data_IF_907433220210
#
_entry.id   IF_907433220210
#
_cell.length_a   1.000
_cell.length_b   1.000
_cell.length_c   1.000
_cell.angle_alpha   90.00
_cell.angle_beta   90.00
_cell.angle_gamma   90.00
#
_symmetry.space_group_name_H-M   'P 1'
#
loop_
_entity.id
_entity.type
_entity.pdbx_description
1 polymer ?
#
# COMPACT_ATOMS: atom_id res chain seq x y z
N UNK A 1 -38.79 -15.08 31.78
CA UNK A 1 -38.60 -14.56 30.96
C UNK A 1 -38.58 -12.90 30.63
N UNK A 2 -39.31 -12.18 32.26
CA UNK A 2 -38.99 -10.62 31.82
C UNK A 2 -37.86 -10.24 31.66
N UNK A 3 -36.92 -11.24 32.93
CA UNK A 3 -35.27 -10.47 33.00
C UNK A 3 -33.93 -10.89 31.58
N UNK A 4 -34.34 -11.21 30.52
CA UNK A 4 -34.24 -11.91 29.57
C UNK A 4 -34.11 -10.17 28.58
N UNK A 5 -35.34 -9.55 28.76
CA UNK A 5 -36.11 -8.47 28.28
C UNK A 5 -35.01 -7.47 28.45
N UNK A 6 -34.85 -7.13 29.70
CA UNK A 6 -34.12 -5.85 30.51
C UNK A 6 -33.28 -5.82 30.09
N UNK A 7 -32.55 -6.92 29.51
CA UNK A 7 -30.80 -7.12 29.55
C UNK A 7 -30.82 -6.47 27.43
N UNK A 8 -31.44 -6.99 27.35
CA UNK A 8 -31.51 -6.24 25.37
C UNK A 8 -31.82 -5.11 25.55
N UNK A 9 -32.78 -4.29 26.27
CA UNK A 9 -33.18 -3.07 25.89
C UNK A 9 -32.16 -2.20 27.00
N UNK A 10 -31.37 -2.76 27.70
CA UNK A 10 -30.01 -2.16 28.28
C UNK A 10 -28.74 -2.23 27.27
N UNK A 11 -28.61 -2.43 26.30
CA UNK A 11 -27.86 -3.01 25.11
C UNK A 11 -27.89 -1.59 24.14
N UNK A 12 -28.99 -0.65 24.38
CA UNK A 12 -28.86 0.41 23.27
C UNK A 12 -29.21 1.66 23.68
N UNK A 13 -27.88 1.72 24.94
CA UNK A 13 -28.01 3.42 24.72
C UNK A 13 -26.66 4.05 24.24
N UNK A 14 -25.89 3.55 23.17
CA UNK A 14 -24.74 3.78 22.75
C UNK A 14 -25.38 5.67 22.30
N UNK A 15 -24.93 6.48 22.99
CA UNK A 15 -25.19 8.04 22.62
C UNK A 15 -25.09 7.84 20.99
N UNK A 16 -25.73 8.79 20.01
CA UNK A 16 -25.97 9.29 18.84
C UNK A 16 -24.58 9.51 18.67
N UNK A 17 -24.12 9.07 17.57
CA UNK A 17 -23.04 9.10 16.93
C UNK A 17 -22.92 10.62 16.50
N UNK A 18 -21.22 11.58 16.54
CA UNK A 18 -21.95 12.62 15.80
C UNK A 18 -21.81 12.34 14.46
N UNK A 19 -22.29 13.91 13.55
CA UNK A 19 -22.03 13.43 12.75
C UNK A 19 -20.65 13.16 11.86
N UNK A 20 -19.37 13.94 12.65
CA UNK A 20 -17.89 13.62 12.58
C UNK A 20 -17.98 12.27 12.47
N UNK A 21 -18.33 11.62 13.34
CA UNK A 21 -18.24 9.77 13.49
C UNK A 21 -19.08 9.70 12.58
N UNK A 22 -19.97 9.60 12.64
CA UNK A 22 -21.03 8.75 11.39
C UNK A 22 -20.06 8.84 9.94
N UNK A 23 -19.73 10.22 9.33
CA UNK A 23 -18.74 10.60 8.33
C UNK A 23 -17.27 9.50 8.16
N UNK A 24 -16.97 9.63 9.62
CA UNK A 24 -15.76 8.36 9.18
C UNK A 24 -15.91 7.54 8.99
N UNK A 25 -17.26 6.55 10.09
CA UNK A 25 -17.50 5.20 10.31
C UNK A 25 -17.90 5.02 8.54
N UNK A 26 -18.58 5.46 8.16
CA UNK A 26 -19.05 5.64 6.52
C UNK A 26 -17.99 5.37 5.44
N UNK A 27 -16.86 6.25 5.55
CA UNK A 27 -15.62 6.30 5.07
C UNK A 27 -14.85 5.64 4.70
N UNK A 28 -14.59 4.70 5.97
CA UNK A 28 -14.21 3.73 5.90
C UNK A 28 -14.58 2.12 5.90
N UNK A 29 -16.09 2.83 6.14
CA UNK A 29 -16.93 1.03 5.50
C UNK A 29 -16.72 1.25 3.91
N UNK A 30 -17.11 2.07 3.37
CA UNK A 30 -17.14 2.68 1.67
C UNK A 30 -15.91 2.38 1.33
N UNK A 31 -14.94 2.50 2.19
CA UNK A 31 -13.34 1.68 1.33
C UNK A 31 -13.22 0.37 1.67
N UNK A 32 -13.59 -0.32 2.68
CA UNK A 32 -14.05 -1.64 2.84
C UNK A 32 -14.83 -2.19 1.63
N UNK A 33 -16.06 -2.00 1.53
CA UNK A 33 -16.60 -2.00 0.95
C UNK A 33 -15.77 -1.98 -1.20
N UNK A 34 -15.51 -0.96 -0.72
CA UNK A 34 -14.73 -0.59 -2.77
C UNK A 34 -13.77 -1.53 -2.68
N UNK A 35 -13.03 -1.87 -1.72
CA UNK A 35 -12.17 -3.02 -2.27
C UNK A 35 -12.22 -4.48 -2.30
N UNK A 36 -13.37 -4.58 -1.13
CA UNK A 36 -14.17 -6.22 -1.82
C UNK A 36 -14.84 -6.48 -3.07
N UNK A 37 -15.37 -5.20 -3.62
CA UNK A 37 -15.85 -4.99 -4.94
C UNK A 37 -14.74 -5.27 -6.03
N UNK A 38 -13.71 -4.14 -5.58
CA UNK A 38 -12.74 -4.61 -6.50
C UNK A 38 -11.59 -6.02 -6.55
N UNK A 39 -11.89 -7.20 -5.60
CA UNK A 39 -11.08 -8.12 -5.49
C UNK A 39 -9.70 -8.14 -4.77
N UNK A 40 -9.85 -7.13 -3.38
CA UNK A 40 -8.84 -6.51 -2.78
C UNK A 40 -8.27 -5.78 -2.88
N UNK A 41 -8.21 -4.78 -3.94
CA UNK A 41 -7.49 -3.66 -4.27
C UNK A 41 -8.29 -2.84 -3.73
N UNK A 42 -7.84 -1.65 -3.62
CA UNK A 42 -8.52 -0.13 -3.18
C UNK A 42 -9.14 0.41 -4.69
N UNK A 43 -9.94 0.96 -4.75
CA UNK A 43 -10.46 1.57 -6.11
C UNK A 43 -11.35 2.91 -5.63
N UNK A 44 -10.33 4.01 -5.97
CA UNK A 44 -11.22 5.20 -4.84
C UNK A 44 -12.00 5.80 -5.76
N UNK A 45 -12.36 5.42 -7.23
CA UNK A 45 -13.91 5.95 -7.86
C UNK A 45 -14.62 5.07 -7.39
N UNK A 46 -14.57 3.75 -7.07
CA UNK A 46 -16.14 3.22 -6.44
C UNK A 46 -16.02 3.21 -5.12
N UNK A 47 -15.08 3.67 -4.40
CA UNK A 47 -15.18 4.30 -2.96
C UNK A 47 -15.91 5.35 -2.44
N UNK A 48 -15.27 6.08 -3.68
CA UNK A 48 -15.99 7.46 -3.70
C UNK A 48 -17.91 7.37 -3.80
N UNK A 49 -18.07 6.66 -4.54
CA UNK A 49 -19.24 5.83 -5.54
C UNK A 49 -20.27 5.66 -4.13
N UNK A 50 -19.73 4.74 -3.49
CA UNK A 50 -20.28 4.09 -2.16
C UNK A 50 -20.05 5.03 -0.71
N UNK A 51 -19.29 5.56 -0.87
CA UNK A 51 -19.38 6.96 -0.17
C UNK A 51 -20.64 8.23 -0.12
N UNK A 52 -20.42 8.83 -1.23
CA UNK A 52 -21.64 9.12 -1.89
C UNK A 52 -22.55 9.25 -1.25
N UNK A 53 -23.33 7.79 -1.97
CA UNK A 53 -24.64 7.31 -2.09
C UNK A 53 -25.08 7.05 -0.28
N UNK A 54 -23.58 6.61 0.30
CA UNK A 54 -24.28 6.48 2.20
C UNK A 54 -24.34 7.81 2.74
N UNK A 55 -23.88 8.94 2.00
CA UNK A 55 -23.83 10.34 2.67
C UNK A 55 -25.30 10.78 1.88
N UNK A 56 -26.16 10.73 1.01
CA UNK A 56 -26.95 11.34 0.71
C UNK A 56 -28.02 10.82 -0.15
N UNK A 57 -27.86 9.54 0.27
CA UNK A 57 -29.00 8.53 -1.01
C UNK A 57 -28.73 7.18 -0.39
N UNK A 58 -28.58 6.94 1.00
CA UNK A 58 -28.36 5.67 1.79
C UNK A 58 -28.95 4.22 1.33
N UNK A 59 -29.94 4.70 0.43
CA UNK A 59 -31.13 3.80 -0.42
C UNK A 59 -30.38 3.53 -1.18
N UNK A 60 -29.94 3.93 -2.09
CA UNK A 60 -29.72 3.97 -3.34
C UNK A 60 -28.55 3.10 -3.22
N UNK A 61 -27.82 2.36 -2.88
CA UNK A 61 -26.09 2.02 -2.76
C UNK A 61 -26.70 0.69 -3.01
N UNK A 62 -25.72 -0.03 -4.12
CA UNK A 62 -25.95 -0.91 -5.11
C UNK A 62 -26.06 -2.48 -4.14
N UNK A 63 -27.09 -3.16 -4.36
CA UNK A 63 -27.35 -4.51 -3.62
C UNK A 63 -26.27 -5.47 -3.86
N UNK A 64 -25.36 -5.17 -4.80
CA UNK A 64 -24.30 -6.07 -5.49
C UNK A 64 -23.32 -5.67 -4.24
N UNK A 65 -22.84 -4.61 -3.86
CA UNK A 65 -21.94 -4.24 -2.93
C UNK A 65 -22.41 -4.51 -1.14
N UNK A 66 -23.57 -4.19 -0.98
CA UNK A 66 -24.18 -5.21 0.24
C UNK A 66 -23.84 -6.19 0.60
N UNK A 67 -24.09 -6.96 -0.76
CA UNK A 67 -23.73 -8.62 -0.83
C UNK A 67 -22.30 -9.06 -0.54
N UNK A 68 -21.39 -7.89 -0.66
CA UNK A 68 -20.30 -8.34 -0.73
C UNK A 68 -19.55 -8.07 0.67
N UNK A 69 -20.19 -7.57 1.48
CA UNK A 69 -19.81 -6.71 3.08
C UNK A 69 -20.35 -7.62 3.77
N UNK A 70 -20.08 -7.21 5.03
CA UNK A 70 -20.66 -7.98 6.49
C UNK A 70 -21.75 -7.15 6.83
N UNK A 71 -23.02 -7.60 7.38
CA UNK A 71 -24.46 -6.86 7.82
C UNK A 71 -24.29 -5.83 8.74
N UNK A 72 -23.27 -5.48 9.60
CA UNK A 72 -22.71 -4.59 10.11
C UNK A 72 -22.15 -3.53 9.94
N UNK A 73 -21.61 -3.48 8.30
CA UNK A 73 -20.94 -2.25 7.52
C UNK A 73 -22.33 -2.41 6.87
N UNK A 74 -22.91 -3.02 6.14
CA UNK A 74 -24.22 -2.58 5.48
C UNK A 74 -25.11 -1.39 6.28
N UNK A 75 -25.55 -1.66 7.99
CA UNK A 75 -25.67 -1.15 8.41
C UNK A 75 -25.26 0.35 9.00
N UNK A 76 -24.12 0.82 9.21
CA UNK A 76 -23.67 1.74 8.78
C UNK A 76 -23.46 2.77 7.48
N UNK A 77 -23.52 2.09 6.48
CA UNK A 77 -23.47 2.67 5.40
C UNK A 77 -24.91 3.15 4.73
N UNK A 78 -26.19 2.19 5.37
CA UNK A 78 -27.36 2.49 5.08
C UNK A 78 -27.95 3.86 6.21
N UNK A 79 -27.55 3.91 7.28
CA UNK A 79 -27.66 4.81 8.42
C UNK A 79 -27.71 6.27 7.49
N UNK A 80 -28.98 6.90 8.06
CA UNK A 80 -28.71 8.02 7.15
C UNK A 80 -27.99 9.27 8.42
N UNK A 81 -27.40 10.21 7.50
CA UNK A 81 -26.67 11.21 8.20
C UNK A 81 -27.25 12.00 9.60
N UNK A 82 -27.04 12.09 10.55
CA UNK A 82 -27.66 12.85 11.62
C UNK A 82 -27.04 14.99 11.34
N UNK A 83 -26.92 15.30 10.53
CA UNK A 83 -26.58 16.29 9.69
C UNK A 83 -27.35 17.02 9.15
N UNK A 84 -27.31 18.59 9.03
CA UNK A 84 -28.04 19.57 8.30
C UNK A 84 -27.50 19.88 7.00
N UNK A 85 -27.45 19.27 5.81
CA UNK A 85 -26.90 19.56 4.91
C UNK A 85 -26.75 21.19 4.09
N UNK A 86 -25.90 22.03 4.32
CA UNK A 86 -26.18 23.69 4.02
C UNK A 86 -26.10 23.85 2.63
N UNK A 87 -25.55 22.84 1.63
CA UNK A 87 -24.98 23.45 0.18
C UNK A 87 -26.12 22.21 -1.02
N UNK A 88 -26.72 22.66 -2.10
CA UNK A 88 -27.11 21.68 -2.54
C UNK A 88 -26.31 20.64 -2.55
N UNK A 89 -26.33 19.40 -2.44
CA UNK A 89 -25.92 18.07 -2.78
C UNK A 89 -25.06 18.22 -3.97
N UNK A 90 -23.70 17.99 -4.13
CA UNK A 90 -23.08 18.20 -5.46
C UNK A 90 -23.60 16.81 -6.02
N UNK A 91 -23.57 16.96 -7.33
CA UNK A 91 -23.66 15.70 -8.50
C UNK A 91 -22.96 14.74 -8.05
N UNK A 92 -23.23 13.21 -8.10
CA UNK A 92 -22.34 12.13 -7.33
C UNK A 92 -20.89 12.11 -8.46
N UNK A 93 -20.53 13.08 -9.61
CA UNK A 93 -19.50 12.79 -10.59
C UNK A 93 -18.91 13.98 -10.11
N UNK A 94 -19.13 15.40 -9.53
CA UNK A 94 -18.50 16.59 -8.73
C UNK A 94 -17.73 16.13 -7.68
N UNK A 95 -18.96 15.09 -6.67
CA UNK A 95 -18.10 14.48 -5.37
C UNK A 95 -17.10 13.72 -5.59
N UNK A 96 -17.13 12.68 -6.63
CA UNK A 96 -16.32 11.32 -6.71
C UNK A 96 -15.18 11.91 -7.38
N UNK A 97 -15.05 13.16 -7.66
CA UNK A 97 -13.81 13.90 -8.71
C UNK A 97 -13.08 14.60 -7.09
N UNK A 98 -13.83 15.24 -6.74
CA UNK A 98 -13.32 16.48 -5.47
C UNK A 98 -12.60 15.48 -4.67
N UNK A 99 -13.42 14.41 -3.74
CA UNK A 99 -13.05 12.87 -2.81
C UNK A 99 -11.80 12.50 -3.34
N UNK A 100 -11.84 12.16 -4.75
CA UNK A 100 -10.59 11.39 -5.46
C UNK A 100 -9.20 12.34 -5.27
N UNK A 101 -9.56 13.95 -5.41
CA UNK A 101 -8.58 14.54 -5.49
C UNK A 101 -8.13 14.79 -3.95
N UNK A 102 -8.71 14.79 -2.84
CA UNK A 102 -8.94 15.02 -1.96
C UNK A 102 -7.69 13.92 -1.33
N UNK A 103 -7.95 13.16 -1.56
CA UNK A 103 -7.34 11.83 -0.95
C UNK A 103 -6.14 11.77 -1.82
N UNK A 104 -6.04 12.15 -2.72
CA UNK A 104 -4.46 11.75 -3.86
C UNK A 104 -3.71 13.07 -3.55
N UNK A 105 -4.31 14.35 -3.24
CA UNK A 105 -3.46 15.37 -3.58
C UNK A 105 -3.18 16.78 -3.10
N UNK A 106 -4.10 16.92 -1.55
CA UNK A 106 -4.13 17.43 -0.70
C UNK A 106 -3.76 16.96 0.71
N UNK A 107 -3.27 15.68 0.39
CA UNK A 107 -2.55 14.60 1.70
C UNK A 107 -1.05 14.80 1.32
N UNK A 108 -0.82 15.31 2.37
CA UNK A 108 0.86 15.33 2.84
C UNK A 108 1.66 14.58 3.18
N UNK A 109 1.78 13.07 1.64
CA UNK A 109 2.10 11.94 1.66
C UNK A 109 3.69 11.82 1.98
N UNK A 110 4.06 12.58 2.05
CA UNK A 110 5.51 13.03 2.59
C UNK A 110 5.90 12.75 4.13
N UNK A 111 4.92 13.05 4.85
CA UNK A 111 4.51 13.03 6.08
C UNK A 111 4.58 11.47 6.79
N UNK A 112 3.99 10.92 5.54
CA UNK A 112 3.42 9.00 6.06
C UNK A 112 5.02 8.23 5.91
N UNK A 113 5.68 8.59 5.48
CA UNK A 113 6.99 7.94 5.23
C UNK A 113 7.77 7.92 6.41
N UNK A 114 8.47 6.28 6.29
CA UNK A 114 9.53 6.30 7.00
C UNK A 114 10.42 7.33 7.15
N UNK A 115 10.96 7.59 8.75
CA UNK A 115 11.97 8.30 8.91
C UNK A 115 13.22 7.85 7.69
N UNK A 116 13.90 8.98 7.31
CA UNK A 116 15.10 8.27 6.59
C UNK A 116 14.58 6.96 5.41
N UNK A 117 13.64 7.07 4.85
CA UNK A 117 12.93 5.89 3.76
C UNK A 117 13.17 6.74 2.58
N UNK A 118 13.55 8.40 2.49
CA UNK A 118 13.89 8.96 0.96
C UNK A 118 15.46 8.63 0.85
N UNK A 119 15.96 8.89 2.06
CA UNK A 119 17.23 9.03 2.19
C UNK A 119 18.21 7.80 1.80
N UNK A 120 17.50 6.29 1.94
CA UNK A 120 17.59 5.21 2.05
C UNK A 120 17.38 4.86 0.67
N UNK A 121 16.63 5.24 -0.25
CA UNK A 121 16.19 5.28 -1.63
C UNK A 121 17.34 5.95 -2.38
N UNK A 122 17.66 7.15 -2.06
CA UNK A 122 18.78 7.86 -2.33
C UNK A 122 20.34 7.08 -2.10
N UNK A 123 20.52 6.23 -1.22
CA UNK A 123 21.45 5.95 -1.22
C UNK A 123 21.85 4.68 -1.77
N UNK A 124 20.56 3.80 -1.91
CA UNK A 124 20.46 2.62 -2.72
C UNK A 124 20.74 3.17 -4.13
N UNK A 125 20.36 4.33 -4.98
CA UNK A 125 20.80 4.79 -6.34
C UNK A 125 21.96 4.47 -6.53
N UNK A 126 23.15 4.86 -5.33
CA UNK A 126 24.27 5.04 -5.24
C UNK A 126 25.12 3.33 -6.15
N UNK A 127 24.13 2.50 -5.99
CA UNK A 127 24.76 1.05 -5.93
C UNK A 127 23.91 0.63 -7.52
N UNK A 128 22.61 0.98 -7.90
CA UNK A 128 22.01 0.90 -9.28
C UNK A 128 20.54 1.13 -9.08
N UNK A 129 20.07 1.35 -10.24
CA UNK A 129 18.84 1.60 -10.21
C UNK A 129 17.36 1.29 -9.61
N UNK A 130 16.95 1.62 -8.83
CA UNK A 130 15.98 1.52 -8.04
C UNK A 130 14.15 1.81 -8.44
N UNK A 131 13.07 1.37 -8.42
CA UNK A 131 11.64 0.97 -8.73
C UNK A 131 11.22 0.93 -7.40
N UNK A 132 10.06 1.85 -7.30
CA UNK A 132 9.06 1.61 -6.46
C UNK A 132 8.29 0.90 -6.88
N UNK A 133 7.75 0.17 -6.55
CA UNK A 133 6.27 -0.44 -6.71
C UNK A 133 5.15 -0.62 -5.86
N UNK A 134 3.80 -0.12 -6.61
CA UNK A 134 3.05 -0.51 -5.39
C UNK A 134 1.52 -0.81 -6.16
N UNK A 135 0.68 -1.65 -5.15
CA UNK A 135 -0.58 -2.11 -6.26
C UNK A 135 -1.47 -0.55 -6.38
N UNK A 136 -1.34 -0.41 -7.81
CA UNK A 136 -2.46 0.74 -8.21
C UNK A 136 -3.85 0.36 -8.37
N UNK A 137 -4.82 1.28 -8.40
CA UNK A 137 -5.98 0.91 -8.47
C UNK A 137 -6.67 0.25 -9.49
N UNK A 138 -7.51 -1.00 -9.10
CA UNK A 138 -8.18 -1.43 -10.50
C UNK A 138 -9.47 -0.20 -11.21
N UNK A 139 -9.45 -0.57 -12.16
CA UNK A 139 -9.91 -0.07 -12.98
C UNK A 139 -11.43 1.25 -12.87
N UNK A 140 -10.86 2.34 -12.56
CA UNK A 140 -11.58 3.69 -13.01
C UNK A 140 -12.10 3.28 -14.22
N UNK A 141 -13.18 3.43 -14.45
CA UNK A 141 -13.98 3.11 -16.40
C UNK A 141 -12.62 3.47 -17.07
N UNK A 142 -12.43 3.15 -18.26
CA UNK A 142 -11.72 3.08 -19.45
C UNK A 142 -11.98 4.97 -19.80
N UNK A 143 -11.18 5.93 -18.94
CA UNK A 143 -11.53 7.37 -20.00
C UNK A 143 -11.10 6.93 -21.40
N UNK A 144 -12.17 7.51 -21.83
CA UNK A 144 -11.93 7.48 -23.55
C UNK A 144 -10.79 7.90 -24.08
N UNK A 145 -9.49 8.17 -23.68
CA UNK A 145 -8.29 8.61 -23.53
C UNK A 145 -7.07 7.34 -23.27
N UNK A 146 -7.85 5.87 -22.79
CA UNK A 146 -7.04 4.82 -22.92
C UNK A 146 -5.93 5.12 -22.25
N UNK A 147 -6.09 6.29 -20.58
CA UNK A 147 -5.11 5.95 -19.42
C UNK A 147 -6.01 5.14 -18.06
N UNK A 148 -5.38 4.85 -17.73
CA UNK A 148 -5.98 4.18 -16.60
C UNK A 148 -5.98 5.19 -15.20
N UNK A 149 -7.27 5.73 -14.77
CA UNK A 149 -6.89 6.96 -13.66
C UNK A 149 -6.67 6.61 -12.10
N UNK A 150 -6.50 4.78 -11.89
CA UNK A 150 -5.94 4.83 -10.51
C UNK A 150 -4.68 4.60 -10.09
N UNK A 151 -4.01 4.20 -11.40
CA UNK A 151 -2.24 4.45 -11.40
C UNK A 151 -2.05 5.69 -11.72
N UNK A 152 -2.60 6.55 -11.80
CA UNK A 152 -2.25 8.13 -12.27
C UNK A 152 -2.36 9.27 -10.53
N UNK A 153 -3.54 8.82 -9.81
CA UNK A 153 -3.39 9.13 -8.54
C UNK A 153 -1.78 8.87 -7.63
N UNK A 154 -1.70 7.42 -7.41
CA UNK A 154 -1.28 6.47 -7.33
C UNK A 154 0.55 6.95 -7.90
N UNK A 155 0.76 7.44 -8.96
CA UNK A 155 1.86 7.98 -9.44
C UNK A 155 2.17 9.49 -8.80
N UNK A 156 0.82 10.39 -8.92
CA UNK A 156 0.74 11.60 -7.94
C UNK A 156 0.86 11.73 -6.65
N UNK A 157 0.71 10.66 -6.18
CA UNK A 157 1.14 10.46 -4.65
C UNK A 157 2.42 10.12 -4.65
N UNK A 158 3.21 9.30 -5.16
CA UNK A 158 5.05 9.00 -5.30
C UNK A 158 5.64 10.05 -5.38
N UNK A 159 5.18 10.55 -6.54
CA UNK A 159 6.06 12.06 -7.21
C UNK A 159 5.94 13.22 -5.99
N UNK A 160 4.86 13.78 -4.97
CA UNK A 160 4.09 14.52 -4.53
C UNK A 160 5.42 14.34 -3.22
N UNK A 161 5.13 13.20 -2.48
CA UNK A 161 5.81 12.66 -1.25
C UNK A 161 7.22 13.07 -1.29
N UNK A 162 8.18 13.61 -2.27
CA UNK A 162 9.39 13.77 -2.56
C UNK A 162 10.10 13.26 -4.07
N UNK A 163 9.71 11.61 -4.51
CA UNK A 163 10.08 11.48 -5.23
C UNK A 163 10.49 11.56 -6.75
N UNK A 164 9.16 12.39 -7.02
CA UNK A 164 9.78 13.49 -7.82
C UNK A 164 10.72 14.24 -8.48
N UNK A 165 10.68 14.82 -6.79
CA UNK A 165 12.10 15.53 -6.60
C UNK A 165 13.44 14.72 -6.78
N UNK A 166 13.47 13.54 -6.27
CA UNK A 166 14.30 12.85 -6.17
C UNK A 166 14.40 12.68 -7.84
N UNK A 167 13.81 11.87 -8.57
CA UNK A 167 13.71 11.78 -10.37
C UNK A 167 14.07 13.20 -10.75
N UNK A 168 13.98 14.01 -10.70
CA UNK A 168 14.23 15.25 -11.27
C UNK A 168 15.96 15.82 -10.90
N UNK A 169 16.57 15.81 -9.61
CA UNK A 169 18.06 15.65 -9.04
C UNK A 169 18.55 14.85 -9.71
N UNK A 170 17.65 13.51 -9.86
CA UNK A 170 18.83 12.60 -11.04
C UNK A 170 19.33 13.12 -12.69
N UNK A 171 18.72 14.04 -12.97
CA UNK A 171 18.91 13.86 -14.69
C UNK A 171 20.02 14.52 -14.88
N UNK A 172 20.24 13.38 -15.77
CA UNK A 172 22.02 12.83 -16.02
C UNK A 172 22.68 12.18 -15.71
N UNK A 173 22.43 11.35 -14.46
CA UNK A 173 23.47 10.21 -13.99
C UNK A 173 22.50 8.79 -14.75
N UNK A 174 23.28 7.87 -14.86
CA UNK A 174 23.12 6.70 -15.12
C UNK A 174 21.98 5.82 -14.43
N UNK A 175 22.16 5.79 -12.75
CA UNK A 175 21.49 5.12 -12.15
C UNK A 175 19.77 5.97 -12.18
N UNK A 176 18.71 5.23 -12.49
CA UNK A 176 17.23 5.51 -12.54
C UNK A 176 16.26 5.31 -11.51
N UNK A 177 15.78 6.09 -11.06
CA UNK A 177 14.38 6.15 -10.28
C UNK A 177 13.36 5.90 -11.30
N UNK A 178 12.79 4.62 -11.29
CA UNK A 178 11.38 3.95 -11.36
C UNK A 178 10.23 4.21 -10.24
N UNK A 179 9.14 4.09 -10.80
CA UNK A 179 7.72 3.97 -9.96
C UNK A 179 6.60 3.72 -11.06
N UNK A 180 6.35 2.46 -10.36
CA UNK A 180 5.24 1.63 -10.99
C UNK A 180 4.00 1.45 -9.83
N UNK A 181 3.04 1.46 -10.20
CA UNK A 181 1.38 1.71 -9.74
C UNK A 181 1.06 1.16 -10.89
N UNK A 182 0.33 -0.32 -10.47
CA UNK A 182 -0.27 -1.24 -11.36
C UNK A 182 -1.22 -2.02 -10.19
N UNK A 183 -2.10 -2.52 -10.70
CA UNK A 183 -3.21 -3.44 -10.33
C UNK A 183 -2.09 -5.01 -10.30
N UNK A 184 -1.67 -4.97 -11.04
CA UNK A 184 -0.63 -6.53 -11.27
C UNK A 184 0.72 -6.09 -11.24
N UNK A 185 0.95 -5.01 -10.09
CA UNK A 185 2.99 -4.61 -10.02
C UNK A 185 3.92 -6.07 -10.71
N UNK A 186 3.75 -7.09 -10.57
CA UNK A 186 4.27 -8.45 -11.40
C UNK A 186 4.50 -8.20 -12.50
N UNK A 187 3.81 -8.16 -13.65
CA UNK A 187 3.38 -7.58 -14.79
C UNK A 187 4.84 -6.75 -15.06
N UNK A 188 5.32 -5.66 -14.44
CA UNK A 188 6.16 -5.55 -14.48
C UNK A 188 7.73 -5.40 -14.15
N UNK A 189 7.97 -6.76 -13.64
CA UNK A 189 8.97 -6.82 -13.10
C UNK A 189 9.39 -7.40 -14.46
N UNK A 190 9.29 -7.51 -15.49
CA UNK A 190 9.52 -7.88 -16.77
C UNK A 190 10.46 -6.84 -17.47
N UNK A 191 9.69 -5.39 -17.22
CA UNK A 191 10.46 -4.14 -17.79
C UNK A 191 11.78 -4.32 -17.05
N UNK A 192 11.45 -4.42 -15.75
CA UNK A 192 12.50 -4.51 -14.77
C UNK A 192 13.66 -5.31 -15.28
N UNK A 193 13.58 -6.65 -15.33
CA UNK A 193 14.93 -7.68 -15.78
C UNK A 193 15.40 -7.50 -17.07
N UNK A 194 14.59 -6.70 -18.33
CA UNK A 194 14.99 -6.29 -19.30
C UNK A 194 15.93 -4.83 -19.29
N UNK A 195 15.43 -4.05 -18.13
CA UNK A 195 16.27 -2.49 -18.00
C UNK A 195 17.38 -3.10 -17.54
N UNK A 196 17.44 -3.93 -16.75
CA UNK A 196 18.31 -4.35 -16.05
C UNK A 196 19.46 -5.18 -16.54
N UNK A 197 18.87 -6.09 -17.71
CA UNK A 197 19.58 -6.46 -18.92
C UNK A 197 20.30 -5.77 -19.06
N UNK A 198 19.93 -4.32 -19.88
CA UNK A 198 20.52 -3.60 -20.96
C UNK A 198 21.88 -2.78 -19.49
N UNK A 199 21.75 -2.81 -18.70
CA UNK A 199 22.43 -2.24 -17.24
C UNK A 199 23.65 -3.13 -17.32
N UNK A 200 23.78 -4.35 -18.04
CA UNK A 200 24.65 -5.54 -16.93
C UNK A 200 24.71 -5.84 -15.53
N UNK A 201 23.39 -5.37 -15.12
CA UNK A 201 23.17 -6.02 -13.72
C UNK A 201 22.95 -7.74 -13.86
N UNK A 202 23.04 -7.95 -12.63
CA UNK A 202 23.45 -9.66 -12.58
C UNK A 202 22.41 -10.26 -11.62
N UNK A 203 21.83 -9.60 -11.11
CA UNK A 203 20.96 -9.30 -9.57
C UNK A 203 19.80 -7.99 -9.36
N UNK A 204 18.67 -8.65 -8.78
CA UNK A 204 17.59 -8.10 -8.47
C UNK A 204 17.09 -8.25 -7.18
N UNK A 205 17.07 -7.14 -6.58
CA UNK A 205 17.20 -7.08 -5.05
C UNK A 205 15.93 -6.73 -5.02
N UNK A 206 14.62 -7.45 -4.59
CA UNK A 206 13.01 -7.48 -4.28
C UNK A 206 12.75 -7.13 -2.76
N UNK A 207 12.27 -6.23 -2.13
CA UNK A 207 12.24 -5.94 -0.97
C UNK A 207 10.63 -5.42 -0.38
N UNK A 208 10.13 -6.35 0.16
CA UNK A 208 8.62 -5.99 0.39
C UNK A 208 8.44 -6.93 1.98
N UNK A 209 7.02 -6.66 2.33
CA UNK A 209 6.86 -6.89 3.64
C UNK A 209 5.59 -8.10 3.48
N UNK A 210 5.50 -8.62 2.53
CA UNK A 210 4.62 -9.75 2.59
C UNK A 210 5.43 -11.22 1.68
N UNK A 211 5.63 -12.33 2.59
CA UNK A 211 6.41 -13.21 1.35
C UNK A 211 5.59 -13.57 0.52
N UNK A 212 4.37 -13.36 0.36
CA UNK A 212 3.50 -14.11 -1.01
C UNK A 212 4.34 -13.02 -1.86
N UNK A 213 4.11 -12.14 -1.76
CA UNK A 213 4.66 -10.93 -2.72
C UNK A 213 6.05 -11.62 -3.50
N UNK A 214 7.05 -11.80 -2.42
CA UNK A 214 8.45 -12.04 -2.61
C UNK A 214 8.64 -13.25 -3.39
N UNK A 215 7.74 -14.42 -3.36
CA UNK A 215 7.91 -15.68 -3.81
C UNK A 215 7.11 -15.55 -4.95
N UNK A 216 6.22 -14.49 -5.18
CA UNK A 216 5.59 -14.57 -6.25
C UNK A 216 6.43 -13.70 -7.70
N UNK A 217 6.73 -12.62 -6.95
CA UNK A 217 7.79 -11.99 -7.78
C UNK A 217 9.13 -13.05 -8.34
N UNK A 218 9.50 -13.79 -7.90
CA UNK A 218 10.68 -14.38 -7.85
C UNK A 218 10.19 -15.50 -8.84
N UNK A 219 9.20 -15.86 -8.78
CA UNK A 219 8.78 -17.09 -9.19
C UNK A 219 8.74 -16.14 -11.10
N UNK A 220 7.91 -15.17 -11.11
CA UNK A 220 8.00 -14.59 -12.25
C UNK A 220 8.91 -14.11 -13.13
N UNK A 221 9.92 -13.68 -12.36
CA UNK A 221 11.29 -13.37 -12.67
C UNK A 221 11.91 -14.50 -13.64
N UNK A 222 12.10 -15.80 -12.82
CA UNK A 222 12.73 -16.96 -12.84
C UNK A 222 11.80 -17.49 -14.19
N UNK A 223 10.68 -17.48 -14.15
CA UNK A 223 9.82 -17.70 -15.63
C UNK A 223 10.27 -16.91 -16.92
N UNK A 224 10.50 -15.53 -16.40
CA UNK A 224 10.99 -14.90 -17.83
C UNK A 224 12.27 -15.08 -17.94
N UNK A 225 13.18 -15.39 -17.05
CA UNK A 225 14.57 -16.02 -17.75
C UNK A 225 15.20 -17.16 -17.59
N UNK A 226 13.73 -18.02 -18.11
CA UNK A 226 14.16 -19.49 -18.41
C UNK A 226 14.54 -19.85 -20.40
N UNK A 227 15.05 -18.61 -20.37
CA UNK A 227 15.11 -18.54 -21.80
C UNK A 227 16.70 -17.55 -22.13
N UNK A 228 17.41 -17.09 -21.50
CA UNK A 228 18.23 -16.19 -21.47
C UNK A 228 19.89 -15.99 -20.52
N UNK A 229 19.09 -16.21 -19.30
CA UNK A 229 20.48 -15.42 -18.64
C UNK A 229 20.29 -15.98 -17.33
N UNK A 230 21.59 -16.60 -16.68
CA UNK A 230 22.10 -16.40 -15.34
C UNK A 230 21.82 -14.87 -14.20
N UNK A 231 20.44 -14.73 -14.01
CA UNK A 231 20.37 -13.91 -13.17
C UNK A 231 19.74 -13.99 -11.53
N UNK A 232 20.72 -13.09 -10.56
CA UNK A 232 20.51 -13.70 -9.01
C UNK A 232 19.49 -12.56 -8.47
N UNK A 233 18.32 -13.70 -7.70
CA UNK A 233 17.18 -12.88 -7.49
C UNK A 233 17.47 -12.77 -5.84
N UNK A 234 17.20 -11.67 -5.38
CA UNK A 234 17.13 -11.78 -4.00
C UNK A 234 16.49 -11.23 -3.12
N UNK A 235 15.35 -12.13 -2.91
CA UNK A 235 13.99 -11.66 -2.04
C UNK A 235 14.31 -10.98 -0.52
N UNK A 236 14.02 -9.75 -0.08
CA UNK A 236 14.25 -9.17 1.41
C UNK A 236 13.31 -9.14 1.64
N UNK A 237 13.01 -9.95 3.04
CA UNK A 237 11.50 -8.88 4.06
C UNK A 237 11.92 -8.10 4.68
N UNK A 238 11.25 -7.22 4.82
CA UNK A 238 11.14 -5.99 5.59
C UNK A 238 9.67 -6.36 6.82
N UNK A 239 10.88 -6.61 7.83
CA UNK A 239 9.90 -7.13 9.38
C UNK A 239 9.35 -5.57 9.73
N UNK A 240 8.11 -6.08 10.40
CA UNK A 240 7.35 -4.79 11.00
C UNK A 240 7.83 -3.97 11.88
N UNK A 241 8.81 -4.29 12.16
CA UNK A 241 9.18 -3.95 13.89
C UNK A 241 9.10 -1.87 13.67
N UNK A 242 9.48 -1.40 12.36
CA UNK A 242 9.13 0.00 12.53
C UNK A 242 7.43 0.33 12.63
N UNK A 243 7.05 -0.18 12.05
CA UNK A 243 5.58 -0.32 12.18
C UNK A 243 4.97 -0.19 13.26
N UNK A 244 5.68 -1.06 13.95
CA UNK A 244 5.42 -1.53 15.33
C UNK A 244 5.30 -0.55 16.60
N UNK A 245 7.08 0.08 16.16
CA UNK A 245 7.12 1.39 17.14
C UNK A 245 6.34 2.74 16.72
N UNK A 246 5.31 3.18 15.48
CA UNK A 246 4.59 3.69 15.17
C UNK A 246 2.90 3.27 15.55
N UNK A 247 3.26 1.81 16.59
CA UNK A 247 1.74 1.50 17.28
C UNK A 247 0.74 0.86 16.20
N UNK A 248 0.98 0.59 14.81
CA UNK A 248 0.54 -0.43 14.10
C UNK A 248 0.51 -1.68 14.57
N UNK A 249 -0.49 -2.47 14.88
CA UNK A 249 -0.58 -3.74 15.36
C UNK A 249 0.03 -4.17 14.00
N UNK A 250 1.21 -5.13 14.23
CA UNK A 250 1.98 -5.82 13.67
C UNK A 250 0.48 -6.54 12.27
N UNK A 251 0.31 -6.63 10.91
CA UNK A 251 -0.77 -7.62 10.39
C UNK A 251 0.17 -9.08 9.97
N UNK A 252 0.39 -9.71 11.06
CA UNK A 252 1.14 -10.78 10.67
C UNK A 252 0.32 -11.56 9.95
N UNK A 253 -0.80 -11.86 9.92
CA UNK A 253 -1.55 -12.46 8.75
C UNK A 253 -1.36 -12.05 7.29
N UNK A 254 -1.88 -10.77 7.04
CA UNK A 254 -1.68 -10.15 5.62
C UNK A 254 -0.10 -10.20 4.95
N UNK A 255 0.91 -10.76 5.83
CA UNK A 255 2.25 -11.25 5.42
C UNK A 255 2.31 -12.60 5.18
N UNK A 256 1.34 -13.22 5.13
CA UNK A 256 1.24 -14.88 5.01
C UNK A 256 1.11 -15.02 3.86
N UNK A 257 1.60 -16.29 2.78
CA UNK A 257 0.89 -16.83 1.96
C UNK A 257 -0.57 -16.83 2.25
N UNK A 258 -1.84 -16.86 1.15
CA UNK A 258 -2.74 -17.36 1.02
C UNK A 258 -3.28 -18.67 1.52
N UNK A 259 -3.90 -18.55 2.69
CA UNK A 259 -4.49 -20.03 2.97
C UNK A 259 -3.37 -20.76 3.85
N UNK A 260 -2.14 -20.16 3.85
CA UNK A 260 -0.95 -20.61 5.35
C UNK A 260 -1.53 -20.64 6.43
N UNK A 261 -1.40 -21.85 6.81
CA UNK A 261 -1.40 -21.44 8.60
C UNK A 261 -0.10 -21.70 9.45
N UNK A 262 0.73 -20.55 10.33
CA UNK A 262 1.86 -20.45 10.53
C UNK A 262 2.26 -19.02 11.22
N UNK A 263 3.23 -18.91 11.69
CA UNK A 263 4.17 -17.74 11.72
C UNK A 263 4.47 -17.08 10.47
N UNK A 264 5.04 -16.29 10.74
CA UNK A 264 5.88 -15.46 9.30
C UNK A 264 7.04 -16.19 9.28
N UNK A 265 8.34 -16.70 10.49
CA UNK A 265 9.30 -17.37 10.51
C UNK A 265 8.97 -18.70 9.79
N UNK A 266 8.16 -19.50 10.03
CA UNK A 266 7.12 -20.39 9.47
C UNK A 266 7.21 -20.81 8.14
N UNK A 267 6.50 -19.38 7.35
CA UNK A 267 6.17 -19.29 6.15
C UNK A 267 7.68 -18.78 5.56
N UNK A 268 8.77 -18.49 6.13
CA UNK A 268 10.02 -18.22 5.46
C UNK A 268 10.58 -19.08 5.38
N UNK A 269 11.00 -20.17 6.42
CA UNK A 269 11.30 -21.91 6.49
C UNK A 269 10.84 -22.74 4.80
N UNK A 270 9.69 -22.81 5.14
CA UNK A 270 8.83 -23.14 3.87
C UNK A 270 9.27 -22.22 2.70
N UNK A 271 9.46 -20.96 2.47
CA UNK A 271 9.78 -20.42 1.37
C UNK A 271 11.05 -20.81 1.04
N UNK A 272 12.21 -21.00 2.09
CA UNK A 272 13.20 -21.44 1.56
C UNK A 272 13.74 -23.02 1.07
N UNK A 273 12.87 -23.62 1.92
CA UNK A 273 12.77 -25.29 1.29
C UNK A 273 12.44 -25.36 -0.10
N UNK A 274 11.45 -24.87 -0.63
CA UNK A 274 10.89 -23.97 -1.89
C UNK A 274 12.33 -23.65 -2.71
N UNK A 275 13.13 -23.05 -2.12
CA UNK A 275 14.15 -22.72 -2.51
C UNK A 275 14.35 -21.15 -3.38
N UNK A 276 13.44 -20.49 -2.68
CA UNK A 276 13.47 -19.33 -2.32
C UNK A 276 14.56 -18.70 -1.16
N UNK A 277 15.49 -18.20 -1.48
CA UNK A 277 16.23 -17.96 -0.40
C UNK A 277 16.03 -16.53 0.16
N UNK A 278 15.03 -16.47 1.03
CA UNK A 278 15.09 -14.74 1.52
C UNK A 278 15.69 -14.44 2.77
N UNK A 279 16.07 -13.12 2.26
CA UNK A 279 16.52 -12.34 3.74
C UNK A 279 15.05 -11.97 4.23
N UNK A 280 16.13 -11.35 5.84
CA UNK A 280 15.63 -10.24 6.44
C UNK A 280 15.73 -9.06 7.25
N UNK A 281 15.28 -8.15 7.16
CA UNK A 281 16.04 -7.39 8.06
C UNK A 281 14.66 -6.38 8.67
N UNK A 282 14.92 -5.25 9.37
CA UNK A 282 14.12 -4.33 10.25
C UNK A 282 13.33 -3.26 9.39
N UNK A 283 14.39 -2.93 8.52
CA UNK A 283 14.06 -1.43 7.74
C UNK A 283 14.53 -1.50 6.48
N UNK A 284 14.07 -0.78 5.50
CA UNK A 284 15.34 -0.14 4.60
C UNK A 284 16.58 0.53 5.02
N UNK A 285 16.67 1.35 6.14
CA UNK A 285 17.87 2.09 6.84
C UNK A 285 18.65 0.83 7.25
N UNK A 286 18.33 0.10 7.92
CA UNK A 286 19.22 -1.41 8.03
C UNK A 286 20.02 -1.56 6.94
N UNK A 287 19.02 -1.98 6.06
CA UNK A 287 19.58 -2.84 4.53
C UNK A 287 20.68 -2.05 4.16
N UNK A 288 20.28 -0.54 4.31
CA UNK A 288 21.48 0.93 3.55
C UNK A 288 22.55 0.32 4.63
N UNK A 289 22.85 0.71 5.78
CA UNK A 289 23.39 0.18 6.95
C UNK A 289 24.84 -0.87 6.59
N UNK A 290 24.06 -1.86 5.78
CA UNK A 290 24.55 -3.12 5.82
C UNK A 290 25.25 -3.33 4.19
N UNK A 291 24.55 -2.19 3.44
CA UNK A 291 25.18 -2.37 2.01
C UNK A 291 26.56 -1.31 1.85
N UNK A 292 26.53 -0.04 3.17
CA UNK A 292 27.34 0.60 3.66
C UNK A 292 28.74 -0.15 3.82
N UNK A 293 28.30 -1.06 5.04
CA UNK A 293 29.37 -2.29 5.62
C UNK A 293 29.91 -3.26 4.49
N UNK A 294 29.43 -3.20 3.08
CA UNK A 294 30.09 -4.35 2.48
C UNK A 294 31.44 -3.72 1.70
N UNK A 295 31.97 -3.41 2.04
CA UNK A 295 33.22 -2.59 1.46
C UNK A 295 33.88 -3.89 -0.01
N UNK A 296 33.72 -4.59 -0.05
CA UNK A 296 34.44 -5.65 -0.88
C UNK A 296 33.21 -6.06 -2.02
N UNK A 297 31.96 -5.51 -2.17
CA UNK A 297 31.02 -6.02 -2.92
C UNK A 297 30.46 -6.90 -2.30
N UNK A 298 30.26 -7.83 -1.26
CA UNK A 298 29.49 -8.65 -1.25
C UNK A 298 28.88 -8.27 0.65
N UNK A 299 27.49 -8.50 1.10
CA UNK A 299 26.77 -7.83 2.02
C UNK A 299 26.45 -8.55 3.13
N UNK A 300 26.51 -9.88 2.63
CA UNK A 300 26.28 -11.23 3.66
C UNK A 300 27.98 -12.13 4.00
N UNK A 301 28.79 -12.03 5.07
CA UNK A 301 29.40 -13.12 5.17
C UNK A 301 29.42 -13.97 5.92
N UNK A 302 30.00 -15.79 5.81
CA UNK A 302 29.44 -16.40 6.67
C UNK A 302 29.20 -16.54 8.17
N UNK A 303 30.01 -15.70 8.99
CA UNK A 303 29.65 -15.38 10.26
C UNK A 303 28.21 -14.72 10.40
N UNK A 304 27.94 -13.71 9.59
CA UNK A 304 26.63 -13.24 10.10
C UNK A 304 25.23 -14.59 10.08
N UNK A 305 25.53 -15.31 9.81
CA UNK A 305 24.46 -16.33 9.66
C UNK A 305 24.38 -17.43 11.40
N UNK A 306 24.53 -17.13 11.92
CA UNK A 306 24.43 -17.28 13.54
C UNK A 306 23.01 -16.58 13.98
N UNK A 307 22.50 -15.75 13.16
CA UNK A 307 21.04 -15.46 14.01
C UNK A 307 20.03 -14.48 13.39
N UNK A 308 20.32 -14.56 11.86
CA UNK A 308 19.47 -14.04 11.10
C UNK A 308 19.74 -14.97 9.46
N UNK A 309 18.87 -15.60 8.90
CA UNK A 309 18.73 -16.18 7.86
C UNK A 309 19.21 -15.94 6.26
N UNK A 310 20.20 -15.92 6.03
CA UNK A 310 20.97 -15.36 4.67
C UNK A 310 21.96 -16.24 3.78
N UNK A 311 21.89 -16.48 3.12
CA UNK A 311 22.88 -17.55 2.13
C UNK A 311 23.45 -16.95 0.97
N UNK A 312 23.35 -15.51 0.51
CA UNK A 312 22.98 -15.37 -1.05
C UNK A 312 23.58 -13.87 -1.05
N UNK A 313 24.67 -13.62 -0.89
CA UNK A 313 25.97 -12.49 -0.70
C UNK A 313 25.48 -11.32 -2.14
N UNK A 314 24.55 -10.31 -1.82
CA UNK A 314 24.53 -9.23 -2.47
C UNK A 314 25.84 -8.42 -3.57
N UNK A 315 26.20 -8.58 -4.58
CA UNK A 315 26.75 -7.85 -5.56
C UNK A 315 26.44 -6.62 -5.87
N UNK A 316 26.90 -5.78 -5.21
CA UNK A 316 26.60 -4.04 -5.16
C UNK A 316 26.98 -3.47 -6.31
N UNK A 317 27.97 -4.22 -7.27
CA UNK A 317 28.33 -3.02 -8.83
C UNK A 317 27.35 -3.84 -9.63
N UNK A 318 26.11 -4.84 -9.00
CA UNK A 318 25.54 -4.97 -10.66
C UNK A 318 23.96 -5.73 -9.97
N UNK A 319 23.86 -4.49 -9.24
CA UNK A 319 22.09 -4.78 -8.19
C UNK A 319 21.36 -3.89 -9.03
N UNK A 320 20.23 -3.91 -9.84
CA UNK A 320 18.88 -3.34 -9.45
C UNK A 320 17.93 -3.82 -8.26
N UNK A 321 16.77 -2.71 -7.63
CA UNK A 321 16.77 -3.07 -6.52
C UNK A 321 14.97 -2.64 -7.01
N UNK A 322 13.92 -3.87 -6.63
CA UNK A 322 12.26 -3.06 -6.48
C UNK A 322 11.97 -2.72 -5.15
N UNK A 323 11.47 -2.17 -4.44
CA UNK A 323 10.51 -1.47 -3.28
C UNK A 323 9.76 -1.55 -3.04
N UNK A 324 8.64 -2.25 -2.22
CA UNK A 324 7.40 -1.99 -2.24
C UNK A 324 7.23 -0.76 -1.13
N UNK A 325 5.70 0.01 -1.65
CA UNK A 325 5.92 1.41 -1.21
C UNK A 325 5.27 0.95 0.75
N UNK A 326 4.18 0.13 0.39
CA UNK A 326 3.36 0.09 1.07
C UNK A 326 4.34 -0.41 2.82
N UNK A 327 4.46 -0.35 3.89
CA UNK A 327 4.27 -1.01 4.94
C UNK A 327 6.58 -0.95 4.67
N UNK A 328 7.00 -0.43 3.62
CA UNK A 328 8.02 -0.42 3.53
C UNK A 328 8.85 0.90 2.97
N UNK A 329 8.35 1.72 2.69
CA UNK A 329 8.50 3.43 2.56
C UNK A 329 7.60 4.32 3.45
N UNK A 330 6.34 3.38 2.95
CA UNK A 330 5.42 4.79 3.89
C UNK A 330 4.60 3.49 5.52
N UNK A 331 4.35 4.45 6.26
CA UNK A 331 3.23 3.66 7.05
C UNK A 331 2.19 4.25 6.81
N UNK A 332 1.43 2.83 7.05
CA UNK A 332 -0.35 2.82 6.32
C UNK A 332 -1.28 3.75 7.47
N UNK A 333 -0.66 3.29 8.94
CA UNK A 333 -1.92 3.78 9.49
C UNK A 333 -1.84 5.53 9.45
N UNK A 334 -0.36 5.92 9.30
CA UNK A 334 -0.48 7.65 9.29
C UNK A 334 -0.33 7.94 8.26
N UNK A 335 -0.70 7.02 6.82
CA UNK A 335 -1.07 7.84 5.36
C UNK A 335 -2.93 7.52 5.88
N UNK A 336 -3.78 6.37 6.38
CA UNK A 336 -4.77 6.47 6.99
C UNK A 336 -5.50 7.96 7.70
N UNK A 337 -4.70 7.96 8.53
CA UNK A 337 -4.90 9.12 9.35
C UNK A 337 -5.00 10.51 8.51
N UNK A 338 -3.90 11.04 8.06
CA UNK A 338 -3.67 11.87 6.85
C UNK A 338 -4.52 11.94 6.09
N UNK A 339 -5.11 10.84 5.36
CA UNK A 339 -6.04 10.91 4.55
C UNK A 339 -7.82 11.28 5.01
N UNK A 340 -7.62 10.98 6.54
CA UNK A 340 -8.89 11.09 7.45
C UNK A 340 -9.05 12.41 7.46
N UNK A 341 -7.92 13.09 7.60
CA UNK A 341 -7.71 14.51 7.93
C UNK A 341 -8.18 15.43 6.96
N UNK A 342 -7.89 15.41 5.76
CA UNK A 342 -8.11 16.13 4.65
C UNK A 342 -9.47 15.48 4.12
N UNK A 343 -10.03 14.43 3.90
CA UNK A 343 -11.78 14.12 3.69
C UNK A 343 -12.57 15.04 4.88
N UNK A 344 -11.82 14.60 6.42
CA UNK A 344 -12.86 15.42 7.40
C UNK A 344 -12.87 17.01 7.45
N UNK A 345 -11.77 17.38 7.13
CA UNK A 345 -11.58 19.02 6.46
C UNK A 345 -11.77 19.35 5.34
N UNK A 346 -12.21 18.61 4.69
CA UNK A 346 -12.99 19.36 3.32
C UNK A 346 -14.50 18.96 3.74
N UNK A 347 -14.64 17.97 4.22
CA UNK A 347 -16.43 17.59 4.67
C UNK A 347 -16.89 18.95 5.27
N UNK A 348 -15.78 18.59 6.52
CA UNK A 348 -16.12 19.88 7.91
C UNK A 348 -16.75 20.89 7.06
N UNK A 349 -15.82 21.93 5.75
CA UNK A 349 -16.18 22.53 5.66
C UNK A 349 -17.53 23.31 4.75
N UNK A 350 -17.94 21.58 4.13
CA UNK A 350 -18.88 21.26 3.39
C UNK A 350 -20.56 21.21 4.30
N UNK A 351 -20.30 20.19 5.43
CA UNK A 351 -21.37 19.27 6.14
C UNK A 351 -21.32 20.40 7.23
N UNK A 352 -20.22 20.69 8.13
CA UNK A 352 -19.99 21.22 9.25
C UNK A 352 -20.04 22.44 9.60
N UNK A 353 -20.35 23.51 8.98
CA UNK A 353 -20.01 25.25 8.95
C UNK A 353 -21.63 25.17 9.93
N UNK A 354 -22.04 24.33 10.04
CA UNK A 354 -23.67 24.76 11.21
C UNK A 354 -23.26 24.38 12.63
N UNK A 355 -22.49 24.46 13.65
CA UNK A 355 -22.78 24.58 15.05
C UNK A 355 -21.55 25.88 15.77
N UNK A 356 -21.87 27.32 15.63
CA UNK A 356 -21.84 28.54 15.98
C UNK A 356 -22.92 28.94 15.99
#
# INVERSE_FOLDING_TARGET
MEKVEEALVRGSESKPKSPSEQINNKLWTAWGAGRAYAGGVVNQWKTGDIFYDSLFHPDQIDPKILLMIKDKDKLILQEPLQAVLKEEVPSKDEFIKKYRHVMTQEVAFEKAYFPGAKDAIKEMLEYGPAWIWTTGDVHGAEIASGKLPGSHEQLKRLARGGFGQIKRDLKGKQHKLGIIADENKLKFLKDVVFASEENHDRQVVIIDDKVQNLMDASSYIRGILLEFFSFNIVPILILDRECEKYGTPSDNLGKLPRGFQGTVEDAIADANQQGYIMGQISSLKELVGELKKGKDGQIFSPEARKTHVFDGAIDLRRTAFVVDHDDVISIDNERTRLQQEAILGWLGKQILQLTE
#
